data_IF_445462692706
#
_entry.id   IF_445462692706
#
_cell.length_a   1.000
_cell.length_b   1.000
_cell.length_c   1.000
_cell.angle_alpha   90.00
_cell.angle_beta   90.00
_cell.angle_gamma   90.00
#
_symmetry.space_group_name_H-M   'P 1'
#
loop_
_entity.id
_entity.type
_entity.pdbx_description
1 polymer ?
#
# COMPACT_ATOMS: atom_id res chain seq x y z
N UNK A 1 4.68 0.55 54.74
CA UNK A 1 5.37 1.71 54.31
C UNK A 1 5.79 1.74 52.91
N UNK A 2 5.59 2.31 51.79
CA UNK A 2 5.90 2.92 50.29
C UNK A 2 7.54 3.52 50.87
N UNK A 3 8.92 2.76 50.47
CA UNK A 3 9.98 3.35 50.59
C UNK A 3 10.07 4.96 50.57
N UNK A 4 11.01 5.41 51.08
CA UNK A 4 11.50 7.11 50.31
C UNK A 4 11.52 6.70 49.07
N UNK A 5 12.52 6.14 48.14
CA UNK A 5 13.44 5.83 47.32
C UNK A 5 12.34 5.64 46.07
N UNK A 6 11.15 4.93 46.59
CA UNK A 6 9.91 4.17 45.86
C UNK A 6 9.27 5.83 46.02
N UNK A 7 8.82 6.46 46.66
CA UNK A 7 7.99 7.59 46.41
C UNK A 7 8.81 8.65 45.64
N UNK A 8 10.18 8.99 45.52
CA UNK A 8 10.99 9.71 44.77
C UNK A 8 10.91 9.30 43.29
N UNK A 9 10.84 7.66 43.05
CA UNK A 9 10.91 7.45 41.88
C UNK A 9 9.09 7.58 41.31
N UNK A 10 8.39 7.71 42.25
CA UNK A 10 6.65 7.75 41.57
C UNK A 10 6.39 8.75 41.28
N UNK A 11 7.50 9.90 42.14
CA UNK A 11 7.01 11.73 41.81
C UNK A 11 7.71 12.22 40.49
N UNK A 12 9.00 11.39 40.82
CA UNK A 12 9.91 12.28 39.00
C UNK A 12 9.32 11.74 38.14
N UNK A 13 8.59 10.30 38.37
CA UNK A 13 7.18 9.39 36.72
C UNK A 13 6.18 10.60 36.37
N UNK A 14 6.19 11.11 37.42
CA UNK A 14 4.63 12.00 37.59
C UNK A 14 5.13 13.14 37.17
N UNK A 15 5.97 13.79 37.40
CA UNK A 15 6.34 15.26 36.95
C UNK A 15 7.01 15.36 35.71
N UNK A 16 7.65 13.91 35.57
CA UNK A 16 7.90 13.98 33.79
C UNK A 16 6.90 13.93 33.11
N UNK A 17 6.10 12.55 33.49
CA UNK A 17 4.46 12.67 32.83
C UNK A 17 3.99 14.07 32.68
N UNK A 18 3.60 14.96 33.58
CA UNK A 18 3.70 16.39 33.51
C UNK A 18 3.66 17.23 32.39
N UNK A 19 5.02 17.02 32.88
CA UNK A 19 6.05 18.09 31.33
C UNK A 19 6.37 17.82 30.29
N UNK A 20 5.87 16.46 30.03
CA UNK A 20 5.77 16.24 28.55
C UNK A 20 4.21 17.08 27.61
N UNK A 21 3.34 17.62 28.61
CA UNK A 21 2.94 18.64 27.49
C UNK A 21 3.45 19.48 27.77
N UNK A 22 4.56 20.18 27.61
CA UNK A 22 5.46 21.60 27.76
C UNK A 22 6.82 21.00 26.60
N UNK A 23 6.96 19.89 26.28
CA UNK A 23 8.10 19.49 25.51
C UNK A 23 7.20 19.44 24.04
N UNK A 24 8.12 20.40 23.17
CA UNK A 24 7.74 20.70 21.61
C UNK A 24 8.92 20.00 21.18
N UNK A 25 8.48 18.22 20.69
CA UNK A 25 9.78 17.94 20.28
C UNK A 25 10.36 18.44 18.48
N UNK A 26 11.41 18.57 17.93
CA UNK A 26 11.52 19.48 16.97
C UNK A 26 11.32 18.32 15.95
N UNK A 27 10.41 19.16 15.21
CA UNK A 27 9.30 18.37 14.07
C UNK A 27 10.48 17.23 12.91
N UNK A 28 9.81 16.13 13.03
CA UNK A 28 10.83 15.02 11.91
C UNK A 28 9.86 14.91 11.16
N UNK A 29 10.59 14.57 10.15
CA UNK A 29 9.78 13.75 9.06
C UNK A 29 9.21 11.72 9.48
N UNK A 30 8.42 11.45 8.94
CA UNK A 30 8.50 10.20 9.02
C UNK A 30 9.78 9.19 8.46
N UNK A 31 10.43 9.81 7.67
CA UNK A 31 11.73 9.39 7.16
C UNK A 31 13.03 9.57 7.83
N UNK A 32 12.97 11.29 8.58
CA UNK A 32 14.24 11.47 9.59
C UNK A 32 14.00 10.73 10.63
N UNK A 33 12.64 10.52 11.03
CA UNK A 33 12.85 10.13 12.58
C UNK A 33 13.02 7.93 12.56
N UNK A 34 12.27 7.57 11.27
CA UNK A 34 13.07 5.89 11.05
C UNK A 34 14.15 6.62 11.04
N UNK A 35 15.21 6.67 10.07
CA UNK A 35 16.82 7.03 9.86
C UNK A 35 17.46 7.51 11.50
N UNK A 36 16.49 8.01 12.11
CA UNK A 36 17.13 8.12 13.14
C UNK A 36 17.30 6.99 14.48
N UNK A 37 16.22 6.51 14.64
CA UNK A 37 15.55 5.91 15.84
C UNK A 37 15.53 4.64 15.31
N UNK A 38 14.87 4.15 14.19
CA UNK A 38 13.91 2.49 13.74
C UNK A 38 15.48 1.61 13.47
N UNK A 39 14.80 1.38 14.26
CA UNK A 39 15.92 -0.37 14.24
C UNK A 39 15.55 -1.85 13.79
N UNK A 40 15.76 -2.79 13.11
CA UNK A 40 15.45 -3.79 12.43
C UNK A 40 15.50 -5.19 13.86
N UNK A 41 14.63 -5.66 13.86
CA UNK A 41 14.56 -6.86 14.71
C UNK A 41 14.84 -8.30 14.35
N UNK A 42 16.04 -8.61 14.53
CA UNK A 42 16.93 -10.20 14.21
C UNK A 42 15.93 -11.08 14.11
N UNK A 43 15.06 -11.17 15.11
CA UNK A 43 13.68 -12.47 14.91
C UNK A 43 12.61 -12.45 13.52
N UNK A 44 12.63 -11.13 13.15
CA UNK A 44 12.08 -10.70 11.85
C UNK A 44 12.86 -10.04 10.78
N UNK A 45 13.87 -9.50 10.22
CA UNK A 45 14.61 -9.31 9.43
C UNK A 45 16.05 -10.10 8.95
N UNK A 46 16.07 -10.59 7.94
CA UNK A 46 17.13 -11.06 7.45
C UNK A 46 18.92 -10.17 7.63
N UNK A 47 18.29 -8.73 7.97
CA UNK A 47 19.54 -7.71 8.06
C UNK A 47 19.58 -6.75 9.19
N UNK A 48 19.38 -7.73 10.71
CA UNK A 48 19.45 -6.56 11.60
C UNK A 48 20.20 -5.90 11.34
N UNK A 49 19.76 -4.83 11.98
CA UNK A 49 20.86 -3.06 12.23
C UNK A 49 20.20 -1.91 12.04
N UNK A 50 19.88 -0.48 12.46
CA UNK A 50 20.14 0.33 12.37
C UNK A 50 18.97 0.45 10.32
N UNK A 51 17.63 1.20 11.06
CA UNK A 51 16.85 1.49 9.67
C UNK A 51 18.25 2.56 8.77
N UNK A 52 17.97 2.22 7.28
CA UNK A 52 18.34 3.19 6.27
C UNK A 52 16.90 3.11 4.98
N UNK A 53 16.06 4.12 4.85
CA UNK A 53 15.73 3.96 4.35
C UNK A 53 15.84 3.99 2.80
N UNK A 54 15.54 3.12 1.65
CA UNK A 54 15.88 2.48 0.50
C UNK A 54 15.23 4.20 -0.15
N UNK A 55 15.82 4.68 -1.74
CA UNK A 55 15.29 5.96 -2.31
C UNK A 55 14.13 5.75 -2.80
N UNK A 56 13.07 4.66 -3.12
CA UNK A 56 11.74 4.75 -3.31
C UNK A 56 11.20 4.77 -1.99
N UNK A 57 11.35 3.98 -0.93
CA UNK A 57 10.68 4.30 0.19
C UNK A 57 10.70 5.24 0.93
N UNK A 58 11.38 6.65 0.37
CA UNK A 58 11.46 7.32 1.26
C UNK A 58 9.76 8.61 0.79
N UNK A 59 9.61 8.64 -0.52
CA UNK A 59 8.31 9.04 -0.49
C UNK A 59 7.11 8.17 0.00
N UNK A 60 7.39 6.91 -0.09
CA UNK A 60 6.07 6.29 0.19
C UNK A 60 5.92 6.07 2.11
N UNK A 61 7.15 6.29 2.78
CA UNK A 61 7.43 6.34 3.91
C UNK A 61 6.33 7.83 4.61
N UNK A 62 7.49 9.12 3.77
CA UNK A 62 6.87 10.11 4.10
C UNK A 62 5.03 10.50 4.13
N UNK A 63 4.27 10.04 2.79
CA UNK A 63 3.43 9.87 2.58
C UNK A 63 2.82 9.52 3.67
N UNK A 64 2.70 8.35 3.96
CA UNK A 64 1.89 7.61 5.42
C UNK A 64 2.02 8.31 6.45
N UNK A 65 2.94 8.92 6.46
CA UNK A 65 3.05 9.89 8.11
C UNK A 65 2.14 11.42 7.82
N UNK A 66 2.11 12.01 6.50
CA UNK A 66 2.18 12.84 6.39
C UNK A 66 0.46 13.20 6.41
N UNK A 67 0.12 14.24 7.33
CA UNK A 67 -0.94 14.66 7.55
C UNK A 67 -2.32 15.09 6.61
N UNK A 68 -1.87 15.77 5.19
CA UNK A 68 -2.43 15.75 4.24
C UNK A 68 -3.06 15.42 3.55
N UNK A 69 -2.12 14.07 3.09
CA UNK A 69 -2.80 12.68 2.52
C UNK A 69 -3.20 11.75 3.41
N UNK A 70 -4.85 11.57 3.56
CA UNK A 70 -5.62 11.11 3.82
C UNK A 70 -5.64 9.19 3.66
N UNK A 71 -5.57 8.53 2.56
CA UNK A 71 -5.27 7.56 2.01
C UNK A 71 -4.30 7.25 1.35
N UNK A 72 -3.39 6.23 1.87
CA UNK A 72 -1.74 5.62 0.99
C UNK A 72 -2.18 4.42 0.33
N UNK A 73 -2.50 4.06 -1.01
CA UNK A 73 -2.41 2.72 -1.17
C UNK A 73 -0.63 2.63 -1.68
N UNK A 74 -0.60 1.03 -1.29
CA UNK A 74 0.72 0.51 -1.66
C UNK A 74 0.13 -0.48 -2.35
N UNK A 75 0.65 -0.63 -3.89
CA UNK A 75 0.76 -2.39 -4.22
C UNK A 75 1.96 -2.18 -4.25
N UNK A 76 2.00 -4.03 -4.11
CA UNK A 76 3.90 -4.05 -4.15
C UNK A 76 4.15 -5.49 -4.13
N UNK A 77 5.13 -5.95 -4.31
CA UNK A 77 6.08 -7.18 -4.69
C UNK A 77 5.96 -7.68 -3.14
N UNK A 78 6.25 -8.93 -3.38
CA UNK A 78 6.55 -9.24 -1.64
C UNK A 78 8.10 -8.52 -1.72
N UNK A 79 8.29 -9.14 0.13
CA UNK A 79 9.88 -8.50 0.21
C UNK A 79 10.42 -7.49 -0.16
N UNK A 80 9.82 -6.49 -0.33
CA UNK A 80 10.52 -4.98 -0.81
C UNK A 80 10.29 -4.11 0.65
N UNK A 81 10.33 -4.76 1.70
CA UNK A 81 10.37 -3.87 3.18
C UNK A 81 9.02 -3.61 3.58
N UNK A 82 8.07 -3.78 2.85
CA UNK A 82 6.64 -2.99 3.34
C UNK A 82 6.50 -2.84 4.73
N UNK A 83 6.43 -4.50 5.59
CA UNK A 83 6.30 -4.81 6.52
C UNK A 83 6.97 -3.67 7.87
N UNK A 84 8.41 -3.45 7.37
CA UNK A 84 9.55 -2.69 8.10
C UNK A 84 9.20 -0.89 8.17
N UNK A 85 8.56 -0.76 6.91
CA UNK A 85 8.03 0.55 6.55
C UNK A 85 7.04 0.84 7.61
N UNK A 86 5.88 -0.32 7.39
CA UNK A 86 4.73 0.17 7.73
C UNK A 86 4.99 0.09 9.59
N UNK A 87 6.01 -0.41 10.43
CA UNK A 87 6.15 -0.74 11.30
C UNK A 87 6.99 0.79 11.91
N UNK A 88 7.91 1.40 10.87
CA UNK A 88 8.68 2.54 11.46
C UNK A 88 7.94 3.70 11.02
N UNK A 89 6.75 3.89 10.63
CA UNK A 89 5.95 4.81 10.43
C UNK A 89 4.68 4.65 11.66
N UNK A 90 4.44 3.19 12.25
CA UNK A 90 3.74 3.50 13.36
C UNK A 90 4.36 3.87 14.50
N UNK A 91 5.70 3.23 14.24
CA UNK A 91 6.74 3.86 16.15
C UNK A 91 6.88 5.45 15.88
N UNK A 92 6.68 6.22 14.78
CA UNK A 92 7.07 7.63 14.74
C UNK A 92 5.36 7.68 14.80
N UNK A 93 4.72 7.32 14.38
CA UNK A 93 2.74 7.66 15.47
C UNK A 93 2.84 7.29 16.43
N UNK A 94 3.64 6.43 17.12
CA UNK A 94 3.82 6.35 18.68
C UNK A 94 4.31 7.53 19.63
N UNK A 95 5.22 7.51 19.39
CA UNK A 95 6.38 8.67 19.70
C UNK A 95 6.15 9.84 19.51
N UNK A 96 6.09 10.06 17.94
CA UNK A 96 6.36 11.19 17.76
C UNK A 96 5.10 12.23 17.54
N UNK A 97 4.16 11.69 16.89
CA UNK A 97 2.73 12.20 16.09
C UNK A 97 1.61 11.86 17.33
N UNK A 98 1.98 11.09 18.60
CA UNK A 98 1.25 10.77 19.89
C UNK A 98 -0.09 10.42 19.59
N UNK A 99 -0.34 9.28 18.21
CA UNK A 99 -1.31 9.20 17.40
C UNK A 99 -1.95 7.31 17.87
N UNK A 100 -3.23 7.49 17.89
CA UNK A 100 -3.66 6.42 18.51
C UNK A 100 -3.77 5.04 17.02
N UNK A 101 -3.51 4.22 16.90
CA UNK A 101 -3.44 3.25 15.59
C UNK A 101 -3.90 2.09 15.58
N UNK A 102 -4.87 1.35 14.80
CA UNK A 102 -4.96 0.21 14.28
C UNK A 102 -4.78 -0.51 13.13
N UNK A 103 -4.45 -1.15 13.43
CA UNK A 103 -3.26 -2.37 12.25
C UNK A 103 -4.59 -3.65 12.13
N UNK A 104 -4.74 -4.15 11.18
CA UNK A 104 -5.67 -5.02 10.78
C UNK A 104 -4.13 -5.92 9.59
N UNK A 105 -4.77 -7.68 10.47
CA UNK A 105 -4.37 -8.35 9.57
C UNK A 105 -5.58 -9.27 9.31
N UNK A 106 -4.99 -10.05 8.26
CA UNK A 106 -6.25 -10.63 7.53
C UNK A 106 -6.89 -11.45 8.62
N UNK A 107 -6.28 -12.16 9.70
CA UNK A 107 -6.89 -13.32 10.39
C UNK A 107 -6.81 -12.78 11.65
N UNK A 108 -7.39 -13.57 13.00
CA UNK A 108 -6.93 -13.10 14.27
C UNK A 108 -5.90 -13.99 14.72
N UNK A 109 -5.30 -14.90 13.98
CA UNK A 109 -3.90 -15.64 13.88
C UNK A 109 -2.66 -14.94 13.41
N UNK A 110 -3.06 -14.37 12.33
CA UNK A 110 -1.92 -13.69 11.89
C UNK A 110 -2.00 -12.21 12.49
N UNK A 111 -2.90 -11.53 13.00
CA UNK A 111 -2.49 -10.44 14.12
C UNK A 111 -1.98 -11.01 15.35
N UNK A 112 -2.29 -11.93 15.92
CA UNK A 112 -1.35 -12.57 17.39
C UNK A 112 0.12 -12.54 16.68
N UNK A 113 0.71 -13.27 15.70
CA UNK A 113 1.82 -13.65 14.72
C UNK A 113 2.16 -12.59 14.71
N UNK A 114 1.81 -11.34 13.94
CA UNK A 114 2.57 -10.22 14.02
C UNK A 114 2.59 -9.36 15.31
N UNK A 115 1.89 -9.26 16.14
CA UNK A 115 2.16 -8.61 17.16
C UNK A 115 3.44 -9.73 17.97
N UNK A 116 3.59 -10.79 18.00
CA UNK A 116 4.57 -11.96 18.87
C UNK A 116 5.91 -11.92 17.86
N UNK A 117 5.99 -11.19 16.62
CA UNK A 117 7.13 -11.15 15.51
C UNK A 117 7.73 -10.16 15.03
N UNK A 118 7.16 -9.08 15.44
CA UNK A 118 6.93 -8.38 14.66
C UNK A 118 7.35 -6.98 15.56
N UNK A 119 6.18 -6.92 16.35
CA UNK A 119 5.74 -5.63 17.29
C UNK A 119 6.29 -5.81 18.42
N UNK A 120 6.39 -7.04 18.85
CA UNK A 120 6.97 -7.02 20.37
C UNK A 120 8.46 -6.98 20.74
N UNK A 121 9.24 -7.29 19.17
CA UNK A 121 10.63 -7.28 18.99
C UNK A 121 10.70 -5.79 18.68
N UNK A 122 9.96 -5.07 17.67
CA UNK A 122 10.13 -3.78 17.75
C UNK A 122 10.38 -2.85 18.78
N UNK A 123 9.67 -3.07 19.48
CA UNK A 123 9.20 -2.37 20.47
C UNK A 123 10.58 -2.21 21.68
N UNK A 124 11.01 -3.59 21.68
CA UNK A 124 12.27 -3.89 22.40
C UNK A 124 13.33 -3.19 22.35
N UNK A 125 13.78 -2.99 20.56
CA UNK A 125 14.88 -2.73 19.75
C UNK A 125 15.09 -1.41 19.47
N UNK A 126 13.84 -0.74 19.29
CA UNK A 126 13.43 0.30 19.12
C UNK A 126 13.49 1.56 20.56
N UNK A 127 14.73 2.17 20.88
CA UNK A 127 15.04 2.78 22.31
C UNK A 127 14.12 3.83 22.93
N UNK A 128 13.64 4.35 22.06
CA UNK A 128 12.34 5.20 22.51
C UNK A 128 11.06 4.96 22.50
N UNK A 129 10.72 3.84 21.65
CA UNK A 129 9.37 3.10 22.04
C UNK A 129 9.49 2.20 23.19
N UNK A 130 10.62 1.66 23.46
CA UNK A 130 10.40 0.64 24.96
C UNK A 130 10.84 1.81 26.36
N UNK A 131 11.24 2.74 25.73
CA UNK A 131 10.98 4.14 27.41
C UNK A 131 9.48 4.27 27.30
N UNK A 132 8.77 4.28 26.17
CA UNK A 132 7.02 4.72 26.67
C UNK A 132 6.76 3.39 26.53
N UNK A 133 7.35 2.08 26.62
CA UNK A 133 6.64 1.03 26.84
C UNK A 133 7.32 0.47 28.58
N UNK A 134 6.96 0.89 29.63
CA UNK A 134 7.28 0.53 30.85
C UNK A 134 6.72 -0.78 31.56
N UNK A 135 6.09 -1.93 31.10
CA UNK A 135 5.64 -2.56 30.97
C UNK A 135 5.70 -4.00 30.09
N UNK A 136 7.33 -3.47 29.52
CA UNK A 136 7.52 -4.52 28.83
C UNK A 136 7.85 -5.68 29.43
N UNK A 137 8.03 -7.15 28.98
CA UNK A 137 8.34 -8.08 29.90
C UNK A 137 7.65 -8.33 31.24
N UNK A 138 6.58 -7.87 31.40
CA UNK A 138 5.77 -8.38 32.14
C UNK A 138 4.66 -8.11 32.17
N UNK A 139 3.26 -9.11 32.89
CA UNK A 139 2.03 -8.77 32.77
C UNK A 139 1.03 -7.59 33.19
N UNK A 140 0.45 -6.93 32.06
CA UNK A 140 0.57 -5.82 32.28
C UNK A 140 -1.26 -5.56 31.60
N UNK A 141 -1.89 -5.00 32.63
CA UNK A 141 -3.24 -4.23 31.74
C UNK A 141 -3.15 -3.73 29.95
N UNK A 142 -2.18 -2.90 29.98
CA UNK A 142 -1.79 -1.88 29.06
C UNK A 142 -0.94 -2.82 27.88
N UNK A 143 -0.64 -4.23 28.08
CA UNK A 143 0.20 -5.30 27.38
C UNK A 143 -0.49 -6.54 27.39
N UNK A 144 -1.49 -6.37 26.05
CA UNK A 144 -2.25 -7.99 25.91
C UNK A 144 -1.75 -7.85 24.09
N UNK A 145 -1.99 -9.34 23.91
CA UNK A 145 -1.91 -9.24 21.97
C UNK A 145 -2.68 -8.89 21.47
N UNK A 146 -3.58 -7.90 21.65
CA UNK A 146 -4.83 -6.97 20.64
C UNK A 146 -4.21 -5.68 21.11
N UNK A 147 -3.55 -5.16 22.06
CA UNK A 147 -3.21 -4.26 22.87
C UNK A 147 -1.92 -3.85 23.30
N UNK A 148 -0.86 -2.43 22.49
CA UNK A 148 -0.05 -2.15 23.40
C UNK A 148 -0.42 -0.32 23.80
N UNK A 149 -0.76 0.03 25.22
CA UNK A 149 -0.94 0.99 25.26
C UNK A 149 0.38 1.70 26.40
N UNK A 150 0.82 2.80 25.66
CA UNK A 150 2.12 3.66 25.93
C UNK A 150 2.09 4.49 27.01
N UNK A 151 2.74 5.21 27.80
CA UNK A 151 3.31 6.04 28.52
C UNK A 151 2.35 7.16 28.94
N UNK A 152 2.97 7.02 27.30
CA UNK A 152 2.05 8.26 26.78
C UNK A 152 0.15 8.51 26.79
N UNK A 153 -0.10 7.18 26.88
CA UNK A 153 -1.59 6.99 26.60
C UNK A 153 -1.77 6.57 25.33
N UNK A 154 -1.14 7.02 24.23
CA UNK A 154 -1.43 5.92 23.16
C UNK A 154 -1.46 4.48 23.15
N UNK A 155 -2.78 4.41 22.28
CA UNK A 155 -2.71 2.66 22.09
C UNK A 155 -2.43 2.27 20.50
N UNK A 156 -1.88 1.69 20.38
CA UNK A 156 -1.46 0.87 19.27
C UNK A 156 -2.17 -0.81 19.50
N UNK A 157 -2.99 -1.10 18.69
CA UNK A 157 -4.14 -1.91 18.12
C UNK A 157 -3.39 -2.80 17.33
N UNK A 158 -3.55 -4.37 17.11
CA UNK A 158 -3.22 -4.90 16.16
C UNK A 158 -4.26 -6.18 15.77
N UNK A 159 -5.67 -6.34 15.33
CA UNK A 159 -6.96 -7.09 15.28
C UNK A 159 -7.15 -7.91 14.27
N UNK A 160 -7.65 -9.06 14.24
CA UNK A 160 -7.96 -9.78 12.21
C UNK A 160 -9.16 -8.73 11.82
N UNK A 161 -8.96 -8.69 10.45
CA UNK A 161 -9.81 -8.67 9.75
C UNK A 161 -10.93 -9.30 9.55
N UNK A 162 -11.14 -10.49 9.68
CA UNK A 162 -12.25 -11.38 9.37
C UNK A 162 -13.57 -11.59 9.64
N UNK A 163 -13.16 -10.68 11.65
CA UNK A 163 -14.59 -10.88 12.22
C UNK A 163 -14.96 -9.08 12.34
N UNK A 164 -16.48 -9.51 12.36
CA UNK A 164 -17.13 -7.58 12.04
C UNK A 164 -16.67 -7.14 13.69
N UNK A 165 -16.83 -7.99 14.86
CA UNK A 165 -16.49 -7.61 15.78
C UNK A 165 -15.49 -6.52 15.99
N UNK A 166 -14.22 -6.81 14.99
CA UNK A 166 -13.22 -5.95 15.27
C UNK A 166 -12.89 -4.78 14.78
N UNK A 167 -14.02 -4.67 13.95
CA UNK A 167 -14.43 -3.03 13.65
C UNK A 167 -15.15 -2.05 13.98
N UNK A 168 -15.25 -2.20 15.29
CA UNK A 168 -16.64 -1.55 16.62
C UNK A 168 -15.58 -1.06 17.65
N UNK A 169 -16.22 -0.27 18.16
CA UNK A 169 -15.85 0.56 19.56
C UNK A 169 -14.57 0.87 19.38
N UNK A 170 -13.64 1.41 18.36
CA UNK A 170 -12.78 2.21 18.66
C UNK A 170 -12.32 3.48 18.37
N UNK A 171 -11.76 4.26 18.69
CA UNK A 171 -11.37 5.63 17.81
C UNK A 171 -9.51 5.96 18.06
N UNK A 172 -9.86 6.04 16.62
CA UNK A 172 -8.19 6.12 16.15
C UNK A 172 -8.02 7.00 15.16
N UNK A 173 -6.44 7.52 15.30
CA UNK A 173 -6.42 8.70 14.20
C UNK A 173 -5.76 7.76 12.88
N UNK A 174 -5.26 6.86 13.14
CA UNK A 174 -4.43 5.81 11.93
C UNK A 174 -5.65 4.34 12.00
N UNK A 175 -5.64 3.98 10.19
CA UNK A 175 -6.12 2.41 10.53
C UNK A 175 -5.18 1.73 9.22
N UNK A 176 -4.28 0.82 9.66
CA UNK A 176 -3.55 0.62 8.65
C UNK A 176 -3.88 -1.16 8.33
N UNK A 177 -3.98 -1.34 7.11
CA UNK A 177 -4.02 -2.94 6.29
C UNK A 177 -3.34 -3.43 5.68
N UNK A 178 -2.65 -4.64 6.41
CA UNK A 178 -1.58 -5.25 5.94
C UNK A 178 -1.77 -6.45 5.24
N UNK A 179 -1.36 -6.90 4.22
CA UNK A 179 -2.00 -7.98 2.85
C UNK A 179 -3.35 -7.78 2.99
N UNK A 180 -3.55 -6.91 2.73
CA UNK A 180 -5.11 -6.58 2.40
C UNK A 180 -5.69 -6.97 1.17
N UNK A 181 -4.60 -7.71 0.06
CA UNK A 181 -5.61 -8.77 -0.72
C UNK A 181 -5.79 -9.89 -0.50
N UNK A 182 -5.50 -10.33 1.24
CA UNK A 182 -6.19 -11.52 1.47
C UNK A 182 -7.10 -11.35 2.95
N UNK A 183 -7.94 -10.24 2.78
CA UNK A 183 -9.44 -9.87 3.35
C UNK A 183 -10.35 -10.05 2.34
N UNK A 184 -11.46 -10.16 3.94
CA UNK A 184 -12.62 -11.14 2.50
C UNK A 184 -12.89 -9.79 1.83
N UNK A 185 -13.71 -9.38 1.19
CA UNK A 185 -14.63 -8.39 0.52
C UNK A 185 -15.52 -7.86 1.20
N UNK A 186 -16.03 -8.98 2.12
CA UNK A 186 -17.67 -8.70 2.78
C UNK A 186 -17.42 -8.98 4.10
N UNK A 187 -17.14 -8.64 5.40
CA UNK A 187 -16.77 -8.71 6.55
C UNK A 187 -17.66 -9.17 7.19
N UNK A 188 -18.29 -10.79 7.49
CA UNK A 188 -19.48 -10.94 8.15
C UNK A 188 -21.07 -10.55 7.74
N UNK A 189 -20.52 -10.10 6.07
CA UNK A 189 -22.28 -9.22 5.52
C UNK A 189 -22.32 -7.89 6.37
N UNK A 190 -21.04 -7.58 6.88
CA UNK A 190 -21.26 -6.37 7.17
C UNK A 190 -20.76 -4.72 6.19
N UNK A 191 -20.13 -5.21 5.12
CA UNK A 191 -19.19 -4.47 4.04
C UNK A 191 -18.01 -4.93 4.39
N UNK A 192 -17.43 -3.76 3.46
CA UNK A 192 -16.16 -3.75 2.90
C UNK A 192 -14.77 -3.62 4.15
N UNK A 193 -13.73 -4.15 4.45
CA UNK A 193 -12.94 -4.48 5.57
C UNK A 193 -12.76 -2.77 5.59
N UNK A 194 -12.56 -2.07 4.46
CA UNK A 194 -11.83 -0.64 4.58
C UNK A 194 -12.71 0.12 4.79
N UNK A 195 -13.95 0.12 4.23
CA UNK A 195 -14.85 0.51 4.53
C UNK A 195 -15.12 1.01 6.24
N UNK A 196 -15.02 -0.38 6.68
CA UNK A 196 -15.45 -0.51 8.12
C UNK A 196 -14.29 0.26 8.97
N UNK A 197 -13.25 -0.50 8.78
CA UNK A 197 -11.73 0.34 9.44
C UNK A 197 -12.05 1.68 9.70
N UNK A 198 -12.02 1.91 7.96
CA UNK A 198 -12.00 3.61 7.55
C UNK A 198 -13.07 4.50 8.80
N UNK A 199 -14.27 3.96 9.31
CA UNK A 199 -14.99 4.66 9.95
C UNK A 199 -14.57 4.55 11.66
N UNK A 200 -13.49 3.79 12.26
CA UNK A 200 -12.92 4.38 13.06
C UNK A 200 -11.89 5.56 13.66
N UNK A 201 -11.77 6.05 11.85
CA UNK A 201 -10.96 7.34 12.38
C UNK A 201 -11.69 9.01 11.71
N UNK A 202 -13.57 8.56 11.65
CA UNK A 202 -14.25 9.53 11.86
C UNK A 202 -14.02 10.17 12.76
N UNK A 203 -13.76 11.43 12.62
CA UNK A 203 -13.97 12.38 13.62
C UNK A 203 -12.78 13.11 14.32
N UNK A 204 -11.59 11.85 13.83
CA UNK A 204 -9.74 12.21 13.89
C UNK A 204 -9.91 13.57 13.36
N UNK A 205 -9.07 14.45 14.05
CA UNK A 205 -8.63 15.58 13.54
C UNK A 205 -7.85 15.48 11.65
N UNK A 206 -6.62 14.42 12.13
CA UNK A 206 -5.90 14.24 11.25
C UNK A 206 -5.80 12.56 10.96
N UNK A 207 -7.31 11.92 10.46
CA UNK A 207 -7.44 10.63 10.12
C UNK A 207 -6.33 10.07 8.70
N UNK A 208 -5.77 9.03 8.99
CA UNK A 208 -4.66 8.35 7.78
C UNK A 208 -5.18 7.02 7.96
N UNK A 209 -5.26 6.08 6.45
CA UNK A 209 -5.77 5.03 6.21
C UNK A 209 -4.61 4.25 4.75
N UNK A 210 -4.13 3.74 5.66
CA UNK A 210 -2.69 3.35 5.04
C UNK A 210 -2.89 1.28 4.79
N UNK A 211 -2.92 1.34 3.32
CA UNK A 211 -3.20 0.32 2.91
C UNK A 211 -2.32 -0.67 2.30
N UNK A 212 -1.68 -1.30 2.12
CA UNK A 212 -1.01 -2.03 1.26
C UNK A 212 -0.92 -4.12 1.19
N UNK A 213 -0.50 -4.05 -0.05
CA UNK A 213 -0.21 -5.78 -0.14
C UNK A 213 0.28 -6.31 -1.35
N UNK A 214 0.22 -7.68 -1.24
CA UNK A 214 0.64 -8.77 -3.06
C UNK A 214 -0.38 -8.45 -3.67
N UNK A 215 -0.61 -7.80 -4.57
CA UNK A 215 -2.02 -8.45 -5.58
C UNK A 215 -1.94 -9.82 -5.88
N UNK A 216 -3.30 -9.83 -6.06
CA UNK A 216 -3.81 -11.26 -6.07
C UNK A 216 -4.29 -11.44 -7.82
N UNK A 217 -5.55 -11.69 -7.85
CA UNK A 217 -6.47 -11.68 -9.61
C UNK A 217 -6.90 -10.33 -9.89
N UNK A 218 -6.55 -10.05 -10.61
CA UNK A 218 -7.27 -8.86 -10.98
C UNK A 218 -8.61 -8.66 -10.85
N UNK A 219 -9.21 -8.03 -10.96
CA UNK A 219 -11.21 -7.37 -10.79
C UNK A 219 -11.21 -8.01 -9.37
N UNK A 220 -10.66 -8.56 -8.64
CA UNK A 220 -11.09 -9.41 -7.30
C UNK A 220 -10.32 -8.88 -6.08
N UNK A 221 -9.27 -8.36 -6.65
CA UNK A 221 -7.82 -8.03 -5.51
C UNK A 221 -8.79 -6.75 -4.77
N UNK A 222 -8.47 -6.49 -3.21
CA UNK A 222 -8.81 -5.88 -2.75
C UNK A 222 -7.86 -4.52 -2.83
N UNK A 223 -6.43 -4.64 -3.04
CA UNK A 223 -5.70 -3.70 -3.00
C UNK A 223 -5.64 -2.82 -4.43
N UNK A 224 -6.19 -3.79 -5.22
CA UNK A 224 -6.16 -3.23 -6.55
C UNK A 224 -7.11 -2.10 -6.52
N UNK A 225 -8.53 -2.79 -6.48
CA UNK A 225 -9.65 -1.99 -6.07
C UNK A 225 -9.49 -0.64 -5.41
N UNK A 226 -8.92 -0.70 -4.15
CA UNK A 226 -8.65 0.59 -3.04
C UNK A 226 -7.79 1.61 -3.87
N UNK A 227 -6.52 1.07 -4.66
CA UNK A 227 -5.53 1.54 -5.72
C UNK A 227 -6.62 2.28 -6.46
N UNK A 228 -7.14 1.67 -7.23
CA UNK A 228 -8.16 2.43 -8.03
C UNK A 228 -9.00 3.80 -7.86
N UNK A 229 -9.54 3.70 -6.66
CA UNK A 229 -9.91 4.46 -6.27
C UNK A 229 -9.18 5.76 -6.27
N UNK A 230 -7.73 5.65 -6.08
CA UNK A 230 -7.04 7.11 -6.40
C UNK A 230 -6.76 7.62 -7.73
N UNK A 231 -6.79 9.11 -7.98
CA UNK A 231 -6.92 9.22 -9.41
C UNK A 231 -4.90 9.61 -9.13
N UNK A 232 -4.33 8.85 -8.42
CA UNK A 232 -2.52 9.09 -8.45
C UNK A 232 -2.31 8.01 -8.29
N UNK A 233 -1.95 7.50 -9.70
CA UNK A 233 -1.06 6.34 -9.46
C UNK A 233 -0.04 6.55 -9.71
N UNK A 234 1.45 6.38 -8.72
CA UNK A 234 2.47 6.62 -8.68
C UNK A 234 3.40 5.45 -9.05
N UNK A 235 4.43 5.71 -10.14
CA UNK A 235 5.20 5.14 -10.46
C UNK A 235 7.03 5.35 -10.00
N UNK A 236 7.65 4.69 -9.47
CA UNK A 236 9.34 4.98 -9.51
C UNK A 236 10.08 5.38 -10.38
N UNK A 237 9.79 6.24 -10.57
CA UNK A 237 11.34 6.61 -12.57
C UNK A 237 12.45 6.99 -11.36
N UNK A 238 13.68 6.12 -12.53
CA UNK A 238 14.96 6.37 -12.19
C UNK A 238 15.42 6.95 -13.54
N UNK A 239 16.51 7.45 -13.62
CA UNK A 239 16.97 8.12 -14.02
C UNK A 239 18.54 7.03 -15.16
N UNK A 240 18.25 6.91 -16.27
CA UNK A 240 19.44 6.03 -16.57
C UNK A 240 20.70 6.31 -16.60
N UNK A 241 21.83 5.51 -16.17
CA UNK A 241 23.05 6.20 -15.90
C UNK A 241 23.73 6.41 -17.51
N UNK A 242 23.51 5.90 -18.21
CA UNK A 242 23.91 6.40 -19.61
C UNK A 242 23.19 7.73 -20.37
N UNK A 243 21.96 7.94 -19.94
CA UNK A 243 21.20 8.69 -20.99
C UNK A 243 20.91 9.76 -20.77
N UNK A 244 20.16 9.55 -19.14
CA UNK A 244 19.51 10.82 -18.03
C UNK A 244 18.49 10.36 -17.93
N UNK A 245 17.81 9.84 -19.33
CA UNK A 245 16.32 10.31 -19.44
C UNK A 245 15.53 9.29 -18.14
N UNK A 246 14.88 9.41 -17.86
CA UNK A 246 13.35 8.96 -16.40
C UNK A 246 12.82 8.00 -17.10
N UNK A 247 12.92 6.77 -16.37
CA UNK A 247 12.08 6.10 -16.61
C UNK A 247 11.36 4.88 -15.28
N UNK A 248 10.19 4.39 -14.97
CA UNK A 248 10.34 3.29 -14.09
C UNK A 248 10.62 1.97 -15.02
N UNK A 249 11.23 0.87 -14.61
CA UNK A 249 11.62 -0.21 -14.65
C UNK A 249 10.54 -1.15 -15.12
N UNK A 250 10.71 -1.82 -15.99
CA UNK A 250 9.64 -3.22 -16.92
C UNK A 250 10.14 -3.91 -16.75
N UNK A 251 9.29 -5.29 -16.30
CA UNK A 251 10.23 -6.53 -16.82
C UNK A 251 10.64 -7.00 -18.24
N UNK A 252 9.78 -6.55 -19.06
CA UNK A 252 10.08 -6.73 -20.45
C UNK A 252 9.80 -8.04 -20.72
N UNK A 253 9.13 -8.35 -21.98
CA UNK A 253 8.94 -9.70 -22.34
C UNK A 253 9.23 -9.94 -23.53
N UNK A 254 9.02 -11.43 -24.35
CA UNK A 254 9.82 -11.60 -25.77
C UNK A 254 9.78 -10.39 -26.58
N UNK A 255 8.44 -9.70 -26.64
CA UNK A 255 7.91 -8.65 -27.37
C UNK A 255 8.01 -6.94 -27.31
N UNK A 256 8.60 -7.20 -26.46
CA UNK A 256 9.00 -5.58 -25.67
C UNK A 256 10.47 -5.19 -26.11
N UNK A 257 10.52 -4.01 -26.54
CA UNK A 257 12.05 -4.08 -27.02
C UNK A 257 13.00 -3.34 -25.57
N UNK A 258 12.32 -2.83 -24.80
CA UNK A 258 12.74 -2.25 -23.11
C UNK A 258 12.89 -3.47 -22.05
N UNK A 259 13.56 -2.92 -20.76
CA UNK A 259 13.25 -4.08 -19.63
C UNK A 259 14.52 -4.87 -19.28
N UNK A 260 14.22 -5.81 -18.50
CA UNK A 260 15.53 -7.17 -18.58
C UNK A 260 15.23 -8.27 -19.93
N UNK A 261 16.17 -8.36 -19.98
CA UNK A 261 16.87 -8.91 -21.21
C UNK A 261 18.33 -10.05 -20.68
N UNK A 262 18.59 -10.92 -21.84
CA UNK A 262 18.95 -12.07 -21.61
C UNK A 262 19.36 -13.27 -22.52
N UNK A 263 20.36 -13.42 -22.42
CA UNK A 263 20.69 -14.31 -23.50
C UNK A 263 19.96 -15.76 -22.85
N UNK A 264 19.45 -16.03 -24.43
CA UNK A 264 18.82 -17.52 -23.56
C UNK A 264 19.26 -18.51 -23.35
N UNK A 265 18.86 -19.60 -22.39
CA UNK A 265 19.22 -20.36 -21.21
C UNK A 265 20.56 -19.67 -20.24
N UNK A 266 20.75 -18.52 -20.54
CA UNK A 266 22.04 -17.89 -19.93
C UNK A 266 21.51 -16.71 -18.95
N UNK A 267 20.64 -16.93 -17.59
CA UNK A 267 20.48 -16.03 -17.01
C UNK A 267 21.01 -14.83 -16.02
N UNK A 268 22.34 -15.50 -16.07
CA UNK A 268 23.81 -14.48 -15.33
C UNK A 268 23.78 -13.43 -16.42
N UNK A 269 23.42 -13.40 -17.74
CA UNK A 269 23.66 -12.23 -18.50
C UNK A 269 22.78 -11.22 -18.30
N UNK A 270 21.97 -11.39 -17.57
CA UNK A 270 20.62 -10.16 -17.48
C UNK A 270 21.04 -9.01 -17.76
N UNK A 271 20.79 -7.57 -18.16
CA UNK A 271 20.78 -6.06 -18.01
C UNK A 271 19.50 -6.10 -18.46
N UNK A 272 19.32 -4.66 -17.78
CA UNK A 272 18.30 -4.15 -18.23
C UNK A 272 18.25 -2.91 -19.70
N UNK A 273 17.68 -2.85 -20.57
CA UNK A 273 17.65 -2.07 -21.47
C UNK A 273 16.78 -0.97 -21.76
N UNK A 274 17.42 0.21 -22.05
CA UNK A 274 16.52 1.50 -21.81
C UNK A 274 15.58 2.05 -22.71
N UNK A 275 14.19 2.19 -22.53
CA UNK A 275 13.28 2.31 -22.91
C UNK A 275 13.76 3.98 -23.92
N UNK A 276 14.25 4.70 -23.92
CA UNK A 276 14.44 5.55 -24.38
C UNK A 276 15.47 5.68 -25.19
N UNK A 277 16.43 5.36 -25.45
CA UNK A 277 17.86 5.15 -25.79
C UNK A 277 18.50 3.98 -26.49
N UNK A 278 17.66 2.36 -25.69
CA UNK A 278 18.33 1.13 -25.69
C UNK A 278 19.29 0.73 -24.99
N UNK A 279 19.90 1.85 -24.48
CA UNK A 279 21.43 2.14 -23.12
C UNK A 279 21.12 0.28 -22.62
N UNK A 280 22.49 -0.24 -22.53
CA UNK A 280 22.56 -1.68 -21.56
C UNK A 280 23.02 -0.82 -20.27
N UNK A 281 21.93 -1.33 -19.54
CA UNK A 281 22.46 -1.15 -18.01
C UNK A 281 22.45 -2.21 -17.13
N UNK A 282 23.72 -2.17 -16.14
CA UNK A 282 23.35 -3.62 -14.69
C UNK A 282 23.16 -2.92 -14.06
N UNK A 283 22.74 -3.90 -13.02
CA UNK A 283 21.82 -3.54 -12.00
C UNK A 283 22.80 -2.47 -11.25
N UNK A 284 24.58 -3.06 -11.07
CA UNK A 284 25.16 -2.06 -9.94
C UNK A 284 25.51 -0.86 -10.71
N UNK A 285 24.84 -0.47 -11.74
CA UNK A 285 24.61 0.78 -12.52
C UNK A 285 23.73 1.82 -11.84
N UNK A 286 22.65 1.14 -11.76
CA UNK A 286 21.65 1.63 -11.19
C UNK A 286 21.38 2.42 -9.94
N UNK A 287 21.72 3.87 -10.28
CA UNK A 287 21.46 4.01 -8.96
C UNK A 287 20.22 5.24 -9.06
N UNK A 288 19.68 5.17 -7.71
CA UNK A 288 17.94 5.04 -7.42
C UNK A 288 17.92 6.37 -6.83
N UNK A 289 19.46 7.38 -6.56
CA UNK A 289 18.88 8.34 -5.39
C UNK A 289 18.59 9.48 -6.20
N UNK A 290 18.67 9.65 -7.35
CA UNK A 290 17.93 10.53 -8.05
C UNK A 290 16.40 10.34 -8.72
N UNK A 291 15.79 9.43 -8.19
CA UNK A 291 14.87 8.75 -8.91
C UNK A 291 13.56 9.83 -8.43
N UNK A 292 12.17 9.97 -8.69
CA UNK A 292 10.95 10.39 -8.66
C UNK A 292 9.80 9.68 -8.25
N UNK A 293 8.51 9.90 -7.90
CA UNK A 293 7.51 9.35 -8.07
C UNK A 293 6.74 9.88 -9.03
N UNK A 294 6.26 9.51 -10.37
CA UNK A 294 5.65 9.92 -11.35
C UNK A 294 4.14 9.20 -11.60
N UNK A 295 2.88 10.29 -11.25
CA UNK A 295 1.65 9.45 -11.34
C UNK A 295 1.38 9.26 -13.01
N UNK A 296 1.11 8.04 -13.31
CA UNK A 296 0.93 7.40 -14.78
C UNK A 296 -0.02 8.19 -15.12
N UNK A 297 -1.36 8.41 -14.39
CA UNK A 297 -2.66 9.46 -14.58
C UNK A 297 -2.60 10.79 -14.89
N UNK A 298 -1.64 11.73 -14.49
CA UNK A 298 -2.03 13.00 -14.05
C UNK A 298 -0.80 13.38 -14.55
N UNK A 299 0.45 13.05 -14.36
CA UNK A 299 1.90 13.27 -14.52
C UNK A 299 2.67 13.65 -13.46
N UNK A 300 1.78 14.18 -12.19
CA UNK A 300 1.97 14.61 -10.93
C UNK A 300 3.27 13.72 -10.86
N UNK A 301 4.17 14.74 -10.11
CA UNK A 301 5.30 13.63 -9.55
C UNK A 301 5.64 14.16 -7.96
N UNK A 302 6.67 13.70 -7.33
CA UNK A 302 7.24 14.02 -5.97
C UNK A 302 8.66 13.26 -5.89
N UNK A 303 9.38 13.56 -5.02
CA UNK A 303 11.16 13.16 -4.61
C UNK A 303 10.46 12.62 -2.74
N UNK A 304 10.00 12.96 -2.42
CA UNK A 304 10.44 13.19 -1.38
C UNK A 304 8.92 12.86 -0.43
N UNK A 305 7.69 12.51 -1.26
CA UNK A 305 6.63 12.47 -0.37
C UNK A 305 5.84 13.69 0.09
N UNK A 306 6.10 14.67 -0.01
CA UNK A 306 6.17 16.14 1.30
C UNK A 306 5.44 16.93 0.31
N UNK A 307 6.59 17.23 -0.87
CA UNK A 307 6.17 18.25 -1.69
C UNK A 307 5.75 17.70 -3.26
N UNK A 308 5.12 17.94 -3.75
CA UNK A 308 4.66 17.60 -4.79
C UNK A 308 4.45 18.83 -6.24
N UNK A 309 4.42 18.16 -7.23
CA UNK A 309 4.79 19.08 -8.21
C UNK A 309 3.59 18.77 -9.62
N UNK A 310 3.43 19.74 -10.55
CA UNK A 310 2.36 19.33 -11.22
C UNK A 310 3.45 18.50 -12.78
N UNK A 311 2.80 18.18 -13.55
CA UNK A 311 3.33 17.56 -15.16
C UNK A 311 4.50 18.91 -15.65
N UNK A 312 4.12 20.17 -15.28
CA UNK A 312 4.87 21.18 -16.01
C UNK A 312 6.26 21.75 -14.49
N UNK A 313 6.24 21.14 -13.09
CA UNK A 313 7.12 21.18 -12.36
C UNK A 313 6.58 22.42 -11.90
N UNK A 314 4.86 22.83 -11.68
CA UNK A 314 4.91 23.80 -10.57
C UNK A 314 4.43 23.05 -9.47
N UNK A 315 4.24 23.28 -7.96
CA UNK A 315 4.10 23.27 -6.71
C UNK A 315 2.78 22.86 -6.62
N UNK A 316 2.31 22.27 -5.95
CA UNK A 316 0.68 22.02 -5.91
C UNK A 316 0.61 21.20 -4.75
N UNK A 317 -0.77 21.40 -4.14
CA UNK A 317 -1.04 21.10 -2.90
C UNK A 317 -0.71 19.26 -2.90
N UNK A 318 -0.34 18.56 -2.00
CA UNK A 318 -0.29 17.01 -1.68
C UNK A 318 -1.77 16.74 -2.18
N UNK A 319 -2.03 15.35 -2.70
CA UNK A 319 -3.44 14.64 -3.10
C UNK A 319 -3.82 14.38 -1.76
N UNK A 320 -5.54 13.95 -1.83
CA UNK A 320 -6.25 13.40 -0.74
C UNK A 320 -5.66 12.36 -0.10
N UNK A 321 -5.87 11.57 -1.71
CA UNK A 321 -4.95 10.05 -1.70
C UNK A 321 -4.23 9.58 -2.71
N UNK A 322 -3.45 8.79 -2.92
CA UNK A 322 -2.47 8.22 -3.10
C UNK A 322 -2.17 7.00 -3.51
N UNK A 323 -1.85 6.17 -4.40
CA UNK A 323 -1.37 4.92 -4.83
C UNK A 323 -0.02 4.75 -4.89
N UNK A 324 1.06 4.12 -4.27
CA UNK A 324 2.32 3.90 -5.25
C UNK A 324 2.42 2.08 -5.53
N UNK A 325 3.20 2.15 -6.62
CA UNK A 325 3.41 0.96 -6.85
C UNK A 325 4.90 0.67 -7.10
N UNK A 326 5.41 -0.75 -6.27
CA UNK A 326 6.84 -0.57 -6.43
C UNK A 326 6.98 -2.28 -6.64
N UNK A 327 7.90 -3.07 -7.40
CA UNK A 327 8.51 -4.02 -7.74
C UNK A 327 10.18 -4.78 -7.60
N UNK A 328 9.94 -5.91 -7.69
CA UNK A 328 10.99 -6.49 -7.13
C UNK A 328 12.39 -6.22 -7.48
N UNK A 329 12.24 -5.41 -8.96
CA UNK A 329 13.93 -5.07 -9.22
C UNK A 329 14.19 -3.88 -8.82
N UNK A 330 13.43 -2.78 -8.11
CA UNK A 330 14.30 -1.66 -7.32
C UNK A 330 14.66 -1.95 -6.65
N UNK A 331 14.56 -3.43 -5.22
CA UNK A 331 15.12 -3.76 -4.19
C UNK A 331 16.36 -4.48 -4.09
N UNK A 332 17.33 -4.30 -3.45
CA UNK A 332 18.30 -4.71 -2.92
C UNK A 332 18.33 -6.35 -2.40
N UNK A 333 17.37 -6.35 -1.80
CA UNK A 333 16.93 -8.04 -1.41
C UNK A 333 17.46 -9.09 -2.37
N UNK A 334 17.20 -8.58 -3.93
CA UNK A 334 17.09 -9.86 -4.63
C UNK A 334 18.15 -9.46 -5.44
N UNK A 335 18.64 -9.68 -6.46
CA UNK A 335 19.47 -9.69 -7.95
C UNK A 335 18.44 -10.02 -9.51
N UNK A 336 18.56 -9.04 -10.38
CA UNK A 336 18.16 -9.82 -11.60
C UNK A 336 18.53 -10.82 -12.31
N UNK A 337 20.14 -11.44 -11.94
CA UNK A 337 20.01 -12.97 -12.12
C UNK A 337 18.68 -13.98 -11.43
N UNK A 338 18.51 -13.50 -10.29
CA UNK A 338 17.48 -14.42 -8.94
C UNK A 338 15.89 -14.12 -9.87
N UNK A 339 15.47 -12.86 -10.45
CA UNK A 339 14.60 -12.72 -10.61
C UNK A 339 14.40 -13.41 -12.51
N UNK A 340 15.03 -13.49 -12.77
CA UNK A 340 15.29 -13.95 -14.05
C UNK A 340 15.14 -15.94 -13.78
N UNK A 341 15.79 -15.92 -12.77
CA UNK A 341 15.71 -17.63 -12.57
C UNK A 341 14.32 -17.81 -12.14
N UNK A 342 13.79 -17.04 -11.05
CA UNK A 342 12.36 -17.35 -10.42
C UNK A 342 11.59 -17.20 -11.92
N UNK A 343 11.66 -16.40 -12.89
CA UNK A 343 10.70 -16.37 -14.22
C UNK A 343 10.57 -17.58 -14.62
N UNK A 344 11.88 -18.42 -14.92
CA UNK A 344 12.71 -19.49 -15.84
C UNK A 344 11.84 -20.63 -14.94
N UNK A 345 11.52 -20.83 -13.79
CA UNK A 345 10.65 -21.63 -12.94
C UNK A 345 9.52 -21.60 -12.87
N UNK A 346 9.12 -20.61 -12.92
CA UNK A 346 7.43 -20.28 -13.02
C UNK A 346 6.83 -20.61 -14.12
N UNK A 347 7.36 -20.49 -15.56
CA UNK A 347 7.06 -20.84 -16.87
C UNK A 347 7.12 -22.48 -16.90
N UNK A 348 7.83 -23.34 -15.65
CA UNK A 348 7.43 -24.67 -15.55
C UNK A 348 6.65 -25.00 -14.75
N UNK A 349 5.82 -24.28 -14.31
CA UNK A 349 5.13 -24.49 -13.22
C UNK A 349 3.45 -23.56 -13.44
N UNK A 350 2.52 -24.75 -13.96
CA UNK A 350 1.05 -24.55 -13.83
C UNK A 350 0.51 -23.33 -13.38
N UNK A 351 0.37 -23.25 -12.27
CA UNK A 351 0.18 -21.52 -11.23
C UNK A 351 1.73 -20.69 -11.40
N UNK A 352 2.45 -20.74 -11.87
CA UNK A 352 4.08 -20.37 -11.55
C UNK A 352 4.18 -18.60 -12.21
N UNK A 353 3.42 -18.63 -13.39
CA UNK A 353 3.26 -17.40 -13.83
C UNK A 353 2.84 -15.96 -13.46
N UNK A 354 1.49 -16.78 -13.07
CA UNK A 354 0.48 -16.52 -11.70
C UNK A 354 1.33 -15.89 -10.47
N UNK A 355 2.12 -17.00 -9.90
CA UNK A 355 3.00 -16.55 -8.81
C UNK A 355 3.90 -15.40 -8.44
N UNK A 356 4.52 -15.32 -10.08
CA UNK A 356 5.40 -14.93 -10.79
C UNK A 356 5.35 -13.47 -10.71
N UNK A 357 3.58 -12.97 -11.18
CA UNK A 357 2.99 -11.46 -11.69
C UNK A 357 2.88 -11.25 -10.48
N UNK A 358 2.22 -11.60 -9.60
CA UNK A 358 2.07 -11.11 -8.77
C UNK A 358 2.87 -10.79 -7.32
N UNK A 359 3.30 -11.80 -7.20
CA UNK A 359 4.60 -11.92 -5.60
C UNK A 359 6.11 -11.30 -6.32
N UNK A 360 6.66 -10.73 -7.66
CA UNK A 360 7.99 -10.53 -8.21
C UNK A 360 7.63 -9.34 -8.62
N UNK A 361 6.19 -9.03 -10.09
CA UNK A 361 6.13 -7.87 -10.16
C UNK A 361 5.25 -6.73 -9.53
N UNK A 362 4.80 -8.08 -8.62
CA UNK A 362 3.68 -6.97 -7.83
C UNK A 362 2.36 -6.34 -8.75
N UNK A 363 1.90 -7.52 -9.52
CA UNK A 363 0.90 -6.97 -10.51
C UNK A 363 -0.18 -7.45 -10.66
N UNK A 364 -1.50 -7.06 -10.76
CA UNK A 364 -2.94 -8.04 -10.11
C UNK A 364 -2.45 -9.10 -11.54
N UNK A 365 -2.79 -10.11 -11.48
CA UNK A 365 -2.58 -11.02 -12.42
C UNK A 365 -4.04 -11.51 -13.46
N UNK A 366 -4.33 -11.10 -14.28
CA UNK A 366 -5.10 -11.39 -15.40
C UNK A 366 -5.27 -13.06 -16.02
N UNK A 367 -6.58 -13.34 -15.13
CA UNK A 367 -6.97 -14.67 -15.72
C UNK A 367 -7.26 -14.51 -17.02
N UNK A 368 -6.81 -15.98 -17.90
CA UNK A 368 -6.87 -16.01 -19.50
C UNK A 368 -8.35 -16.70 -19.04
N UNK A 369 -8.65 -15.74 -19.82
CA UNK A 369 -10.13 -15.51 -19.68
C UNK A 369 -10.54 -16.25 -21.52
N UNK A 370 -11.01 -17.46 -21.01
CA UNK A 370 -10.95 -18.34 -22.52
C UNK A 370 -11.47 -17.03 -23.59
N UNK A 371 -12.38 -16.43 -23.87
CA UNK A 371 -12.46 -15.29 -24.23
C UNK A 371 -12.53 -13.78 -24.04
N UNK A 372 -11.41 -12.87 -24.01
CA UNK A 372 -11.50 -11.51 -23.85
C UNK A 372 -12.21 -11.58 -25.79
N UNK A 373 -13.56 -11.21 -25.73
CA UNK A 373 -13.50 -10.92 -27.56
C UNK A 373 -13.06 -9.57 -27.42
N UNK A 374 -12.41 -9.64 -28.77
CA UNK A 374 -11.65 -8.71 -29.12
C UNK A 374 -12.38 -7.46 -29.40
N UNK A 375 -12.53 -5.75 -29.32
CA UNK A 375 -12.99 -4.61 -29.66
C UNK A 375 -13.53 -5.21 -31.57
N UNK A 376 -12.51 -5.60 -32.03
CA UNK A 376 -12.51 -6.36 -33.77
C UNK A 376 -14.23 -7.39 -33.57
N UNK A 377 -13.60 -8.11 -32.99
CA UNK A 377 -14.84 -9.16 -33.03
C UNK A 377 -16.29 -8.61 -32.24
N UNK A 378 -16.65 -7.21 -31.11
CA UNK A 378 -17.80 -6.96 -30.87
C UNK A 378 -17.99 -6.46 -32.22
N UNK A 379 -17.19 -5.51 -32.89
CA UNK A 379 -17.25 -4.65 -34.44
C UNK A 379 -18.02 -5.44 -35.18
N UNK A 380 -17.83 -6.56 -35.71
CA UNK A 380 -18.30 -7.98 -36.29
C UNK A 380 -19.59 -8.10 -35.56
N UNK A 381 -19.98 -8.09 -34.62
CA UNK A 381 -21.31 -8.10 -34.04
C UNK A 381 -22.13 -7.02 -34.29
N UNK A 382 -21.75 -5.86 -34.24
CA UNK A 382 -23.00 -4.86 -34.68
C UNK A 382 -23.99 -4.93 -35.45
N UNK A 383 -24.87 -4.72 -34.63
CA UNK A 383 -26.18 -4.95 -35.76
C UNK A 383 -27.37 -3.76 -35.57
N UNK A 384 -27.62 -3.62 -36.28
CA UNK A 384 -28.14 -2.09 -36.51
C UNK A 384 -30.13 -2.07 -35.71
N UNK A 385 -29.87 -1.93 -34.55
CA UNK A 385 -30.47 -1.99 -33.39
C UNK A 385 -31.97 -0.92 -34.38
N UNK A 386 -32.80 -1.46 -34.79
CA UNK A 386 -34.00 -1.25 -35.33
C UNK A 386 -35.19 0.13 -34.99
N UNK A 387 -35.11 0.39 -33.53
CA UNK A 387 -35.32 1.72 -32.55
C UNK A 387 -34.71 2.66 -33.22
N UNK A 388 -35.48 3.61 -33.48
CA UNK A 388 -34.20 5.11 -32.94
C UNK A 388 -34.03 5.88 -31.82
N UNK A 389 -32.65 5.84 -32.04
CA UNK A 389 -31.42 6.15 -30.55
C UNK A 389 -30.93 7.45 -30.44
N UNK A 390 -31.17 8.25 -29.84
CA UNK A 390 -30.30 9.90 -29.99
C UNK A 390 -29.02 8.91 -29.81
N UNK A 391 -28.21 10.06 -30.64
CA UNK A 391 -26.97 9.94 -31.08
C UNK A 391 -25.99 9.83 -29.77
N UNK A 392 -26.39 10.35 -28.91
CA UNK A 392 -25.62 10.95 -27.24
C UNK A 392 -25.52 9.60 -26.63
N UNK A 393 -26.58 8.70 -26.71
CA UNK A 393 -26.83 7.16 -25.84
C UNK A 393 -25.54 6.75 -26.11
N UNK A 394 -24.86 5.82 -24.75
CA UNK A 394 -24.17 4.76 -24.74
C UNK A 394 -24.27 3.90 -24.91
N UNK A 395 -25.33 3.17 -24.36
CA UNK A 395 -26.02 2.07 -23.69
C UNK A 395 -27.43 1.80 -23.49
N UNK A 396 -27.71 0.92 -23.67
CA UNK A 396 -29.21 0.63 -23.69
C UNK A 396 -29.54 -0.01 -22.62
N UNK A 397 -30.86 -0.39 -21.64
CA UNK A 397 -31.06 -1.07 -20.67
C UNK A 397 -32.65 -1.29 -21.18
N UNK A 398 -32.80 -2.81 -21.04
CA UNK A 398 -34.21 -3.30 -21.45
C UNK A 398 -34.94 -4.00 -19.99
N UNK A 399 -35.53 -3.39 -18.91
CA UNK A 399 -36.15 -3.89 -18.03
C UNK A 399 -38.16 -4.13 -18.45
N UNK A 400 -38.60 -5.38 -17.50
CA UNK A 400 -39.44 -6.57 -18.18
C UNK A 400 -40.56 -6.02 -16.45
N UNK A 401 -41.35 -5.85 -16.63
CA UNK A 401 -42.48 -5.36 -15.12
C UNK A 401 -43.79 -6.70 -15.38
N UNK A 402 -43.52 -7.53 -14.66
CA UNK A 402 -44.21 -8.73 -14.82
C UNK A 402 -46.15 -8.62 -14.36
N UNK A 403 -46.51 -8.35 -14.68
CA UNK A 403 -48.37 -8.01 -14.63
C UNK A 403 -48.92 -9.64 -14.34
N UNK A 404 -49.67 -9.84 -13.57
CA UNK A 404 -51.04 -10.94 -13.58
C UNK A 404 -51.63 -11.03 -14.77
N UNK A 405 -51.30 -10.60 -16.37
CA UNK A 405 -51.92 -10.52 -17.33
C UNK A 405 -51.28 -10.03 -18.57
N UNK A 406 -49.92 -9.41 -18.14
CA UNK A 406 -49.41 -8.89 -19.55
C UNK A 406 -47.61 -8.87 -18.96
N UNK A 407 -46.90 -8.64 -19.63
CA UNK A 407 -45.41 -7.73 -19.78
C UNK A 407 -45.42 -6.82 -19.75
N UNK A 408 -44.79 -6.02 -19.10
CA UNK A 408 -44.58 -4.67 -19.99
C UNK A 408 -42.81 -4.36 -20.63
N UNK A 409 -42.14 -4.05 -21.10
CA UNK A 409 -41.30 -4.10 -21.14
C UNK A 409 -40.80 -2.86 -21.48
N UNK A 410 -39.67 -1.90 -21.26
CA UNK A 410 -39.02 -0.80 -21.33
C UNK A 410 -37.36 -0.97 -21.77
N UNK A 411 -37.35 -0.23 -22.81
CA UNK A 411 -35.52 -0.04 -23.12
C UNK A 411 -35.45 1.65 -22.59
N UNK A 412 -34.77 1.95 -22.25
CA UNK A 412 -34.18 3.20 -21.69
C UNK A 412 -32.80 3.19 -22.57
N UNK A 413 -32.58 3.84 -22.91
CA UNK A 413 -31.04 4.85 -23.61
C UNK A 413 -30.20 6.14 -22.28
N UNK A 414 -29.13 5.82 -22.06
CA UNK A 414 -28.32 6.25 -21.02
C UNK A 414 -27.41 7.34 -21.66
N UNK A 415 -27.05 8.50 -21.65
CA UNK A 415 -26.53 9.17 -22.27
C UNK A 415 -25.43 9.87 -21.10
N UNK A 416 -24.38 10.71 -20.92
CA UNK A 416 -23.17 11.26 -20.47
C UNK A 416 -24.06 12.04 -19.20
N UNK A 417 -23.93 11.69 -17.63
CA UNK A 417 -24.47 12.72 -17.02
C UNK A 417 -25.89 12.38 -16.25
N UNK A 418 -26.22 10.70 -16.22
CA UNK A 418 -27.37 9.83 -16.21
C UNK A 418 -28.52 10.57 -16.80
N UNK A 419 -28.37 11.28 -17.95
CA UNK A 419 -29.59 11.66 -18.61
C UNK A 419 -30.34 10.39 -19.58
N UNK A 420 -31.52 10.28 -19.14
CA UNK A 420 -32.10 8.65 -19.94
C UNK A 420 -33.36 9.19 -20.72
N UNK A 421 -33.35 8.74 -21.97
CA UNK A 421 -34.36 8.52 -22.62
C UNK A 421 -34.79 7.52 -22.95
N UNK A 422 -36.37 6.69 -22.83
CA UNK A 422 -37.21 6.41 -23.11
C UNK A 422 -37.21 5.74 -25.02
N UNK A 423 -37.14 4.81 -25.11
CA UNK A 423 -36.45 3.98 -26.41
C UNK A 423 -37.49 3.62 -27.00
N UNK A 424 -37.80 2.24 -26.46
CA UNK A 424 -38.89 1.47 -26.96
C UNK A 424 -40.14 0.79 -25.86
#
# INVERSE_FOLDING_TARGET
MISGERRANNANRAITNGLIALHIPVPLTTVQWADEYYYLPKESSYTPGKWETLPFQVAIMNAMGYELIRVVNLIKSARVGYTKMLLGVEGYFIEHKSRNSLLFQPTDSSAEDFMKSHVEPTIRDVPVLLELAPWFGRKHRDNTLTLKRFSSGVGFWCLGGAAAKNYREKSVDVVCYDELSSFEPDVEKEGSPTLLGDKRIEGSVWPKSIRGSTPKIKGSCQIEKAANESAHFMRFHVPCPHCGEEQYLKFGDGSTPFGLKWEKSKPETVYYLCEHNGCVIRQSELDQKAGRWICDNTGMWTRDGLAYFSASGEEVPPPRSITFHIWTAYSPFTTWIQIIYDWLDALKDPNGVKTFINTTLGEPYEEAVAEKLSHELLLEKVIHYAAPVPERVVYLTAGIDSQRNRYEMYVWGWAPGEEAFLID
#
